data_IF_115843202783
#
_entry.id   IF_115843202783
#
_cell.length_a   1.000
_cell.length_b   1.000
_cell.length_c   1.000
_cell.angle_alpha   90.00
_cell.angle_beta   90.00
_cell.angle_gamma   90.00
#
_symmetry.space_group_name_H-M   'P 1'
#
loop_
_entity.id
_entity.type
_entity.pdbx_description
1 polymer ?
#
# COMPACT_ATOMS: atom_id res chain seq x y z
N UNK A 1 -7.87 14.36 33.84
CA UNK A 1 -7.29 13.82 32.54
C UNK A 1 -7.43 12.72 32.14
N UNK A 2 -7.36 11.44 32.56
CA UNK A 2 -7.57 10.25 32.33
C UNK A 2 -9.08 9.87 31.15
N UNK A 3 -9.99 10.30 32.04
CA UNK A 3 -11.53 10.68 31.42
C UNK A 3 -11.76 11.38 30.51
N UNK A 4 -11.12 12.22 29.60
CA UNK A 4 -11.06 13.18 28.77
C UNK A 4 -10.45 11.99 27.17
N UNK A 5 -9.62 11.16 27.65
CA UNK A 5 -9.03 10.48 26.64
C UNK A 5 -9.29 9.23 25.97
N UNK A 6 -10.16 8.67 26.89
CA UNK A 6 -11.20 7.33 26.35
C UNK A 6 -11.95 7.74 25.00
N UNK A 7 -12.63 8.67 25.00
CA UNK A 7 -13.33 8.94 23.93
C UNK A 7 -12.90 9.68 22.48
N UNK A 8 -11.83 10.26 22.48
CA UNK A 8 -11.34 10.91 21.47
C UNK A 8 -9.89 9.53 20.96
N UNK A 9 -9.37 8.71 21.36
CA UNK A 9 -8.27 7.44 20.47
C UNK A 9 -9.18 6.98 19.46
N UNK A 10 -10.73 7.03 19.87
CA UNK A 10 -11.75 5.82 18.94
C UNK A 10 -11.70 6.37 17.28
N UNK A 11 -12.08 8.30 17.45
CA UNK A 11 -12.47 9.13 16.17
C UNK A 11 -10.63 9.00 15.38
N UNK A 12 -9.81 9.16 16.50
CA UNK A 12 -8.53 9.50 15.77
C UNK A 12 -8.26 7.99 15.37
N UNK A 13 -8.48 6.89 15.24
CA UNK A 13 -8.55 6.11 14.94
C UNK A 13 -8.96 5.56 13.77
N UNK A 14 -10.06 5.90 13.91
CA UNK A 14 -11.37 6.01 12.89
C UNK A 14 -10.67 7.15 11.24
N UNK A 15 -9.95 8.05 11.47
CA UNK A 15 -9.72 8.77 10.64
C UNK A 15 -8.33 8.42 9.95
N UNK A 16 -7.32 7.66 11.13
CA UNK A 16 -6.23 7.26 10.68
C UNK A 16 -6.33 5.90 9.69
N UNK A 17 -7.79 5.40 9.59
CA UNK A 17 -7.50 3.87 8.66
C UNK A 17 -7.93 4.49 7.77
N UNK A 18 -8.86 5.44 7.82
CA UNK A 18 -9.38 6.25 6.39
C UNK A 18 -8.38 7.00 5.94
N UNK A 19 -7.68 7.29 5.87
CA UNK A 19 -6.12 8.60 5.54
C UNK A 19 -5.09 6.93 4.79
N UNK A 20 -4.72 6.15 5.62
CA UNK A 20 -4.15 5.26 5.16
C UNK A 20 -4.64 4.18 4.29
N UNK A 21 -6.00 4.30 4.42
CA UNK A 21 -6.64 3.49 3.05
C UNK A 21 -6.47 4.49 2.09
N UNK A 22 -6.89 5.59 1.95
CA UNK A 22 -6.46 7.18 1.20
C UNK A 22 -5.37 6.88 0.34
N UNK A 23 -4.28 7.12 1.28
CA UNK A 23 -2.89 7.01 0.68
C UNK A 23 -2.52 5.79 0.33
N UNK A 24 -2.95 4.75 1.02
CA UNK A 24 -2.74 3.50 0.09
C UNK A 24 -3.39 3.41 -1.68
N UNK A 25 -4.35 3.80 -1.76
CA UNK A 25 -4.78 3.77 -3.45
C UNK A 25 -4.50 5.14 -3.78
N UNK A 26 -4.17 6.21 -3.34
CA UNK A 26 -3.16 7.30 -4.04
C UNK A 26 -1.77 7.30 -4.52
N UNK A 27 -1.46 6.24 -3.63
CA UNK A 27 0.15 5.84 -4.01
C UNK A 27 0.41 4.84 -5.13
N UNK A 28 -0.44 4.02 -4.97
CA UNK A 28 -1.09 3.05 -5.95
C UNK A 28 -1.18 3.16 -7.59
N UNK A 29 -1.59 4.88 -7.35
CA UNK A 29 -2.11 5.92 -9.01
C UNK A 29 -1.30 6.42 -9.19
N UNK A 30 -0.09 6.85 -8.45
CA UNK A 30 1.13 7.86 -8.88
C UNK A 30 2.28 7.40 -9.34
N UNK A 31 2.58 5.97 -8.77
CA UNK A 31 3.86 4.80 -8.78
C UNK A 31 4.30 4.42 -10.16
N UNK A 32 2.99 3.75 -11.01
CA UNK A 32 3.56 3.24 -12.17
C UNK A 32 3.40 4.09 -13.18
N UNK A 33 4.77 4.10 -14.23
CA UNK A 33 5.11 4.43 -15.17
C UNK A 33 4.36 3.87 -16.46
N UNK A 34 3.74 2.51 -16.37
CA UNK A 34 3.30 1.34 -17.81
C UNK A 34 2.07 0.63 -16.81
N UNK A 35 1.29 0.43 -18.10
CA UNK A 35 -0.03 -0.47 -17.86
C UNK A 35 0.55 -1.51 -16.95
N UNK A 36 1.56 -2.49 -17.26
CA UNK A 36 1.66 -3.36 -16.29
C UNK A 36 1.90 -3.45 -14.86
N UNK A 37 2.84 -2.24 -14.48
CA UNK A 37 2.74 -2.16 -13.27
C UNK A 37 2.25 -2.13 -12.83
N UNK A 38 1.09 -0.93 -13.07
CA UNK A 38 -0.21 -0.60 -12.50
C UNK A 38 -1.15 -1.83 -12.23
N UNK A 39 -1.01 -2.67 -13.27
CA UNK A 39 -1.94 -4.15 -12.34
C UNK A 39 -1.44 -4.65 -11.73
N UNK A 40 -0.19 -4.59 -11.50
CA UNK A 40 0.51 -5.77 -10.37
C UNK A 40 0.13 -4.86 -8.81
N UNK A 41 0.21 -3.29 -9.19
CA UNK A 41 0.14 -2.27 -7.78
C UNK A 41 -1.50 -2.47 -7.36
N UNK A 42 -2.20 -2.75 -8.28
CA UNK A 42 -3.89 -2.54 -7.68
C UNK A 42 -4.03 -4.01 -7.88
N UNK A 43 -3.19 -5.39 -7.74
CA UNK A 43 -3.98 -6.83 -7.74
C UNK A 43 -2.83 -6.75 -5.84
N UNK A 44 -1.84 -6.67 -5.94
CA UNK A 44 -1.38 -6.32 -4.30
C UNK A 44 -2.17 -5.35 -3.66
N UNK A 45 -3.27 -4.28 -4.09
CA UNK A 45 -3.79 -3.76 -3.06
C UNK A 45 -5.18 -4.28 -2.79
N UNK A 46 -5.42 -5.37 -3.97
CA UNK A 46 -6.80 -5.88 -3.66
C UNK A 46 -7.04 -7.33 -2.86
N UNK A 47 -5.28 -7.67 -3.03
CA UNK A 47 -5.66 -8.87 -1.68
C UNK A 47 -5.38 -8.73 -0.62
N UNK A 48 -4.45 -7.31 -0.35
CA UNK A 48 -4.54 -6.90 1.16
C UNK A 48 -5.77 -6.15 2.02
N UNK A 49 -6.84 -5.90 0.56
CA UNK A 49 -8.03 -5.64 1.78
C UNK A 49 -8.53 -6.72 2.14
N UNK A 50 -8.95 -7.57 1.24
CA UNK A 50 -9.47 -8.95 1.01
C UNK A 50 -8.95 -10.49 2.21
N UNK A 51 -7.63 -10.52 2.34
CA UNK A 51 -7.19 -11.31 3.41
C UNK A 51 -6.60 -10.66 4.34
N UNK A 52 -6.35 -11.45 5.66
CA UNK A 52 -5.35 -11.02 6.96
C UNK A 52 -4.22 -11.38 6.56
N UNK A 53 -3.37 -9.42 6.98
CA UNK A 53 -2.03 -8.82 6.49
C UNK A 53 -0.61 -10.05 6.55
N UNK A 54 -1.13 -11.28 7.42
CA UNK A 54 0.30 -12.60 7.38
C UNK A 54 -0.48 -13.02 5.65
N UNK A 55 -1.16 -13.45 5.02
CA UNK A 55 -1.49 -14.27 4.01
C UNK A 55 -1.18 -13.29 2.81
N UNK A 56 -1.92 -11.98 3.01
CA UNK A 56 -1.53 -10.75 2.04
C UNK A 56 -0.18 -10.74 1.92
N UNK A 57 0.59 -10.45 2.52
CA UNK A 57 2.00 -10.28 2.88
C UNK A 57 2.48 -11.34 1.83
N UNK A 58 2.38 -12.61 2.18
CA UNK A 58 2.99 -13.40 1.79
C UNK A 58 2.61 -13.67 -0.01
N UNK A 59 1.78 -13.02 -0.52
CA UNK A 59 0.26 -13.44 -1.81
C UNK A 59 1.50 -12.46 -2.15
N UNK A 60 1.17 -11.39 -1.95
CA UNK A 60 1.56 -10.07 -2.46
C UNK A 60 2.91 -10.03 -2.56
N UNK A 61 3.76 -10.66 -1.46
CA UNK A 61 5.78 -10.32 -2.07
C UNK A 61 5.74 -11.44 -2.87
N UNK A 62 4.93 -12.70 -2.65
CA UNK A 62 5.59 -13.80 -3.92
C UNK A 62 4.94 -13.44 -5.29
N UNK A 63 3.77 -12.67 -5.64
CA UNK A 63 3.47 -12.31 -6.79
C UNK A 63 4.36 -10.96 -7.47
N UNK A 64 4.95 -10.43 -6.93
CA UNK A 64 5.73 -9.22 -6.58
C UNK A 64 7.21 -9.57 -7.33
N UNK A 65 7.68 -10.65 -6.44
CA UNK A 65 8.80 -11.17 -6.83
C UNK A 65 8.71 -12.15 -7.84
N UNK A 66 7.93 -13.13 -7.73
CA UNK A 66 7.42 -14.14 -9.31
C UNK A 66 7.12 -13.05 -10.48
N UNK A 67 6.30 -11.93 -10.72
CA UNK A 67 6.48 -10.88 -11.55
C UNK A 67 7.25 -9.94 -12.14
N UNK A 68 7.69 -9.64 -11.25
CA UNK A 68 8.87 -8.36 -11.52
C UNK A 68 10.09 -9.06 -11.64
N UNK A 69 10.52 -10.06 -11.02
CA UNK A 69 11.32 -11.05 -11.89
C UNK A 69 12.63 -10.82 -11.38
N UNK A 70 13.14 -10.54 -10.36
CA UNK A 70 14.49 -10.23 -9.60
C UNK A 70 15.77 -9.01 -10.85
N UNK A 71 15.37 -7.99 -10.69
CA UNK A 71 16.22 -7.03 -10.93
C UNK A 71 16.57 -6.13 -9.34
N UNK A 72 17.49 -6.27 -8.88
CA UNK A 72 18.33 -4.74 -8.30
C UNK A 72 17.75 -3.73 -8.89
N UNK A 73 17.24 -2.93 -8.34
CA UNK A 73 17.72 -1.48 -7.90
C UNK A 73 17.63 -0.78 -9.36
N UNK A 74 16.88 -0.99 -10.43
CA UNK A 74 17.15 0.15 -11.35
C UNK A 74 17.06 1.13 -10.73
N UNK A 75 18.20 2.05 -9.61
CA UNK A 75 18.75 3.11 -10.69
C UNK A 75 17.73 4.62 -11.01
N UNK A 76 17.71 5.32 -10.62
CA UNK A 76 16.63 6.97 -10.52
C UNK A 76 15.16 6.64 -10.51
N UNK A 77 14.88 7.72 -10.29
CA UNK A 77 15.26 8.95 -9.42
C UNK A 77 16.14 10.10 -9.88
N UNK A 78 16.06 9.57 -11.41
CA UNK A 78 16.40 11.05 -12.41
C UNK A 78 14.93 11.48 -11.70
N UNK A 79 14.98 12.59 -10.69
CA UNK A 79 14.41 13.60 -10.58
C UNK A 79 14.86 14.45 -12.44
N UNK A 80 13.44 15.25 -12.45
CA UNK A 80 13.27 16.10 -13.41
C UNK A 80 12.30 16.45 -14.35
N UNK A 81 11.80 17.68 -14.32
CA UNK A 81 11.14 18.41 -13.23
C UNK A 81 9.66 18.41 -13.14
#
# INVERSE_FOLDING_TARGET
ITWLLYPTLPVALSLTILLTGFACGYLAMVLPRNNVERGVAMTTGMILALFGAWQALVIGLTMTVLMCGWPFAREGMTDEP
#
